data_IF_193444628029
#
_entry.id   IF_193444628029
#
_cell.length_a   1.000
_cell.length_b   1.000
_cell.length_c   1.000
_cell.angle_alpha   90.00
_cell.angle_beta   90.00
_cell.angle_gamma   90.00
#
_symmetry.space_group_name_H-M   'P 1'
#
loop_
_entity.id
_entity.type
_entity.pdbx_description
1 polymer ?
#
# COMPACT_ATOMS: atom_id res chain seq x y z
N UNK A 1 -2.54 12.90 -15.18
CA UNK A 1 -2.24 11.97 -15.86
C UNK A 1 -2.50 11.00 -15.33
N UNK A 2 -2.82 10.18 -16.05
CA UNK A 2 -3.05 8.52 -16.05
C UNK A 2 -2.22 7.64 -15.18
N UNK A 3 -0.69 8.27 -15.78
CA UNK A 3 0.21 6.94 -14.55
C UNK A 3 0.12 7.33 -13.19
N UNK A 4 0.23 9.02 -13.00
CA UNK A 4 0.01 9.16 -11.69
C UNK A 4 -1.36 9.15 -10.44
N UNK A 5 -2.27 8.79 -11.19
CA UNK A 5 -3.17 8.76 -10.29
C UNK A 5 -3.31 6.89 -10.59
N UNK A 6 -2.98 6.20 -11.25
CA UNK A 6 -2.79 4.64 -11.48
C UNK A 6 -1.59 4.17 -10.16
N UNK A 7 -0.35 4.92 -10.13
CA UNK A 7 0.56 4.92 -9.50
C UNK A 7 0.01 5.07 -7.80
N UNK A 8 -0.73 5.48 -7.26
CA UNK A 8 -1.57 6.39 -6.09
C UNK A 8 -2.78 5.39 -6.00
N UNK A 9 -3.32 4.64 -6.56
CA UNK A 9 -4.35 3.65 -6.72
C UNK A 9 -3.25 2.27 -6.15
N UNK A 10 -1.86 1.98 -7.08
CA UNK A 10 -1.20 0.72 -6.82
C UNK A 10 -0.56 0.98 -5.18
N UNK A 11 -0.44 2.35 -4.76
CA UNK A 11 0.67 2.22 -3.49
C UNK A 11 -0.37 2.33 -2.40
N UNK A 12 -2.18 2.78 -2.50
CA UNK A 12 -3.32 2.45 -1.49
C UNK A 12 -3.33 1.20 -1.28
N UNK A 13 -3.59 0.19 -2.71
CA UNK A 13 -3.60 -1.21 -2.45
C UNK A 13 -2.91 -1.98 -1.87
N UNK A 14 -1.38 -1.50 -2.10
CA UNK A 14 0.07 -2.44 -1.19
C UNK A 14 -0.21 -1.96 0.01
N UNK A 15 -0.16 -0.87 0.26
CA UNK A 15 -0.52 -0.22 2.21
C UNK A 15 -1.56 -1.16 2.48
N UNK A 16 -3.10 -1.35 1.77
CA UNK A 16 -3.90 -2.32 2.20
C UNK A 16 -3.73 -3.52 2.44
N UNK A 17 -2.35 -4.21 1.57
CA UNK A 17 -2.48 -5.28 1.68
C UNK A 17 -1.68 -5.71 2.66
N UNK A 18 -0.41 -4.91 2.99
CA UNK A 18 0.43 -4.88 3.57
C UNK A 18 -0.10 -4.70 5.28
N UNK A 19 -1.24 -4.39 5.52
CA UNK A 19 -1.45 -4.09 6.78
C UNK A 19 -2.74 -4.97 7.09
N UNK A 20 -3.28 -5.74 5.98
CA UNK A 20 -3.62 -7.10 6.47
C UNK A 20 -2.93 -8.02 6.41
N UNK A 21 -1.96 -8.25 5.79
CA UNK A 21 -1.31 -9.39 6.12
C UNK A 21 -0.96 -9.00 7.74
N UNK A 22 -0.19 -8.10 8.40
CA UNK A 22 0.23 -7.98 9.46
C UNK A 22 -0.91 -8.10 10.72
N UNK A 23 -2.03 -7.66 10.50
CA UNK A 23 -3.54 -7.60 11.33
C UNK A 23 -4.82 -7.92 10.95
N UNK A 24 -4.47 -9.52 10.57
CA UNK A 24 -6.23 -9.90 9.79
C UNK A 24 -7.71 -9.39 10.42
N UNK A 25 -7.06 -9.10 12.07
CA UNK A 25 -8.56 -8.52 12.74
C UNK A 25 -9.07 -7.60 12.67
N UNK A 26 -8.17 -6.73 11.79
CA UNK A 26 -8.54 -5.21 11.70
C UNK A 26 -9.52 -5.00 11.25
N UNK A 27 -10.85 -3.95 11.22
CA UNK A 27 -12.11 -3.67 11.15
C UNK A 27 -12.05 -2.46 9.85
N UNK A 28 -12.60 -2.54 8.72
CA UNK A 28 -12.53 -1.60 8.04
C UNK A 28 -12.59 -0.27 8.48
N UNK A 29 -12.56 0.30 9.76
CA UNK A 29 -13.08 1.33 9.56
C UNK A 29 -11.82 1.76 10.76
N UNK A 30 -10.57 0.64 11.03
CA UNK A 30 -9.46 0.86 11.51
C UNK A 30 -8.53 1.24 10.54
N UNK A 31 -8.65 0.61 9.21
CA UNK A 31 -8.15 -0.18 8.31
C UNK A 31 -8.22 1.97 7.50
N UNK A 32 -9.38 1.99 7.61
CA UNK A 32 -9.05 3.30 6.46
C UNK A 32 -8.67 4.53 7.72
N UNK A 33 -8.47 4.65 8.84
CA UNK A 33 -7.76 5.18 9.78
C UNK A 33 -6.25 4.92 9.63
N UNK A 34 -6.01 4.36 9.01
CA UNK A 34 -4.15 3.91 9.26
C UNK A 34 -3.74 3.94 7.74
N UNK A 35 -4.98 3.95 7.15
CA UNK A 35 -4.21 3.97 5.46
C UNK A 35 -4.93 5.75 4.88
N UNK A 36 -5.44 6.44 6.06
CA UNK A 36 -5.74 7.97 5.70
C UNK A 36 -6.53 7.99 4.53
N UNK A 37 -7.73 7.43 4.48
CA UNK A 37 -8.99 7.19 3.87
C UNK A 37 -10.00 7.15 4.38
N UNK A 38 -11.13 7.52 3.73
CA UNK A 38 -12.69 7.85 4.32
C UNK A 38 -12.76 6.34 4.42
N UNK A 39 -13.87 6.11 5.14
CA UNK A 39 -14.63 4.94 5.68
C UNK A 39 -14.96 4.55 4.28
N UNK A 40 -15.98 4.59 3.88
CA UNK A 40 -16.60 4.29 2.46
C UNK A 40 -15.32 3.63 1.51
N UNK A 41 -14.07 4.80 1.53
CA UNK A 41 -13.19 4.42 0.01
C UNK A 41 -12.80 2.93 0.94
N UNK A 42 -12.50 2.22 1.89
CA UNK A 42 -11.61 1.78 2.46
C UNK A 42 -12.98 0.46 2.34
N UNK A 43 -14.33 0.77 2.61
CA UNK A 43 -15.09 -0.20 2.37
C UNK A 43 -15.19 -1.11 1.06
N UNK A 44 -15.40 0.04 -0.15
CA UNK A 44 -15.45 -0.48 -1.49
C UNK A 44 -13.96 -0.83 -2.00
N UNK A 45 -12.96 -0.42 -1.48
CA UNK A 45 -11.62 -1.22 -1.93
C UNK A 45 -11.47 -2.82 -1.43
N UNK A 46 -12.39 -2.78 -0.04
CA UNK A 46 -12.13 -4.34 0.50
C UNK A 46 -12.97 -5.20 -0.42
N UNK A 47 -13.81 -4.47 -0.75
CA UNK A 47 -15.43 -4.99 -1.42
C UNK A 47 -14.84 -5.41 -2.82
N UNK A 48 -14.01 -4.77 -3.33
CA UNK A 48 -13.11 -5.12 -4.64
C UNK A 48 -12.22 -6.30 -4.19
N UNK A 49 -11.06 -5.69 -3.71
CA UNK A 49 -10.12 -7.06 -3.46
C UNK A 49 -10.95 -8.52 -3.34
N UNK A 50 -11.96 -8.21 -2.39
CA UNK A 50 -12.51 -9.54 -2.50
C UNK A 50 -13.35 -10.18 -3.43
N UNK A 51 -14.08 -9.42 -4.37
CA UNK A 51 -14.55 -9.17 -5.85
C UNK A 51 -13.68 -10.35 -6.37
N UNK A 52 -12.52 -9.68 -6.10
CA UNK A 52 -11.22 -10.12 -7.27
C UNK A 52 -10.09 -11.52 -6.96
N UNK A 53 -11.21 -12.32 -5.53
CA UNK A 53 -10.52 -13.17 -4.85
C UNK A 53 -9.03 -12.89 -4.64
N UNK A 54 -8.94 -11.34 -4.23
CA UNK A 54 -7.57 -11.04 -3.64
C UNK A 54 -7.09 -11.41 -2.26
N UNK A 55 -8.36 -11.24 -1.24
CA UNK A 55 -8.65 -10.62 0.11
C UNK A 55 -9.70 -12.16 0.26
N UNK A 56 -9.50 -12.58 1.50
CA UNK A 56 -10.87 -13.73 1.74
C UNK A 56 -11.46 -12.68 2.78
N UNK A 57 -12.97 -13.03 3.32
CA UNK A 57 -13.36 -12.35 4.47
C UNK A 57 -13.90 -13.30 5.27
N UNK A 58 -13.44 -13.65 6.74
CA UNK A 58 -13.43 -14.89 7.39
C UNK A 58 -14.32 -13.96 8.75
N UNK A 59 -14.97 -14.85 9.18
CA UNK A 59 -15.94 -14.98 10.57
C UNK A 59 -16.36 -16.14 10.94
N UNK A 60 -16.00 -16.16 12.33
CA UNK A 60 -15.77 -17.31 13.22
C UNK A 60 -16.40 -17.16 14.52
N UNK A 61 -16.29 -17.74 15.16
CA UNK A 61 -16.93 -18.12 16.38
C UNK A 61 -16.40 -18.56 17.76
N UNK A 62 -15.51 -17.60 18.37
CA UNK A 62 -14.65 -17.95 19.09
C UNK A 62 -15.14 -18.52 20.51
N UNK A 63 -16.59 -17.83 20.92
CA UNK A 63 -17.47 -18.30 22.19
C UNK A 63 -19.16 -18.13 21.39
N UNK A 64 -20.17 -18.45 22.11
CA UNK A 64 -21.40 -18.19 21.50
C UNK A 64 -21.86 -17.13 21.96
N UNK A 65 -20.77 -16.02 22.08
CA UNK A 65 -21.43 -14.68 22.11
C UNK A 65 -20.50 -13.62 21.27
N UNK A 66 -19.40 -14.34 20.59
CA UNK A 66 -18.58 -13.05 19.91
C UNK A 66 -17.48 -13.88 18.43
N UNK A 67 -18.66 -13.13 17.43
CA UNK A 67 -17.96 -13.48 16.14
C UNK A 67 -16.84 -12.59 16.10
N UNK A 68 -15.55 -13.22 15.68
CA UNK A 68 -14.25 -12.68 15.40
C UNK A 68 -14.71 -12.38 13.81
N UNK A 69 -14.10 -11.21 13.33
CA UNK A 69 -13.89 -11.17 11.70
C UNK A 69 -12.10 -10.77 11.33
N UNK A 70 -11.91 -11.47 10.20
CA UNK A 70 -10.82 -11.32 9.91
C UNK A 70 -10.62 -11.43 8.62
N UNK A 71 -9.88 -10.32 7.66
CA UNK A 71 -9.40 -10.22 6.31
C UNK A 71 -8.54 -10.87 5.70
N UNK A 72 -7.75 -12.00 4.99
CA UNK A 72 -6.90 -12.87 4.72
C UNK A 72 -6.43 -12.59 3.46
N UNK A 73 -5.37 -12.45 3.15
CA UNK A 73 -4.87 -12.63 1.70
C UNK A 73 -4.66 -14.03 0.91
N UNK A 74 -5.57 -14.75 -0.23
CA UNK A 74 -5.58 -15.92 -0.91
C UNK A 74 -4.36 -15.61 -1.27
N UNK A 75 -4.03 -17.20 -2.05
CA UNK A 75 -2.76 -17.32 -2.68
C UNK A 75 -2.84 -16.34 -3.73
N UNK A 76 -3.53 -15.76 -4.28
CA UNK A 76 -3.92 -14.76 -5.50
C UNK A 76 -3.47 -13.58 -5.55
N UNK A 77 -4.09 -13.24 -3.90
CA UNK A 77 -3.48 -11.51 -2.74
C UNK A 77 -1.96 -11.87 -2.55
N UNK A 78 -1.49 -12.87 -2.17
CA UNK A 78 0.40 -12.90 -1.84
C UNK A 78 0.99 -12.69 -3.22
N UNK A 79 0.26 -12.95 -4.17
CA UNK A 79 0.97 -13.03 -5.46
C UNK A 79 1.10 -11.66 -5.96
N UNK A 80 -0.51 -11.27 -5.91
CA UNK A 80 -0.53 -9.76 -6.02
C UNK A 80 0.49 -8.69 -5.17
N UNK A 81 0.37 -8.83 -4.01
CA UNK A 81 0.73 -8.30 -2.93
C UNK A 81 2.42 -8.11 -3.58
N UNK A 82 3.28 -9.64 -3.53
CA UNK A 82 4.63 -9.35 -4.31
C UNK A 82 4.49 -8.76 -5.79
N UNK A 83 3.63 -8.93 -6.73
CA UNK A 83 4.42 -7.75 -7.84
C UNK A 83 3.79 -6.42 -7.77
N UNK A 84 2.95 -6.41 -6.86
CA UNK A 84 2.84 -4.73 -6.36
C UNK A 84 4.22 -4.41 -5.95
N UNK A 85 4.59 -4.68 -4.69
CA UNK A 85 5.53 -4.73 -4.20
C UNK A 85 7.16 -4.53 -4.88
N UNK A 86 7.73 -5.13 -5.96
CA UNK A 86 8.05 -5.36 -7.09
C UNK A 86 8.21 -4.01 -7.85
N UNK A 87 6.73 -3.31 -8.21
CA UNK A 87 6.75 -2.25 -9.00
C UNK A 87 6.68 -0.68 -8.21
N UNK A 88 6.67 -1.01 -6.88
CA UNK A 88 6.59 0.11 -6.32
C UNK A 88 8.21 -0.15 -5.84
N UNK A 89 9.18 -0.99 -5.34
CA UNK A 89 10.02 -1.03 -5.09
C UNK A 89 11.43 -0.42 -6.61
N UNK A 90 10.92 -0.99 -8.01
CA UNK A 90 11.96 -0.11 -8.95
C UNK A 90 11.31 1.10 -9.14
N UNK A 91 10.39 1.35 -8.82
CA UNK A 91 9.40 3.36 -8.94
C UNK A 91 10.54 3.91 -7.78
N UNK A 92 10.91 3.23 -6.99
CA UNK A 92 11.30 3.90 -5.16
C UNK A 92 12.96 3.76 -6.04
N UNK A 93 13.46 2.97 -6.11
CA UNK A 93 14.89 3.31 -6.67
C UNK A 93 15.53 3.75 -7.70
N UNK A 94 14.19 4.12 -9.11
CA UNK A 94 14.58 5.50 -9.80
C UNK A 94 14.25 6.54 -9.61
N UNK A 95 13.58 6.71 -8.37
CA UNK A 95 13.13 8.25 -7.62
C UNK A 95 15.12 8.18 -6.66
N UNK A 96 15.33 7.53 -5.97
CA UNK A 96 16.54 7.50 -5.70
C UNK A 96 17.54 7.59 -6.52
N UNK A 97 17.81 7.21 -7.41
CA UNK A 97 19.03 7.75 -8.54
C UNK A 97 18.75 8.90 -9.04
N UNK A 98 17.55 9.25 -9.52
CA UNK A 98 17.79 10.87 -9.89
C UNK A 98 17.39 11.71 -8.52
N UNK A 99 17.22 11.74 -7.39
CA UNK A 99 17.28 12.09 -5.97
C UNK A 99 19.11 12.72 -5.42
N UNK A 100 19.31 11.26 -6.10
CA UNK A 100 21.10 11.20 -5.89
C UNK A 100 21.98 12.25 -6.51
N UNK A 101 21.48 12.42 -8.34
CA UNK A 101 22.07 12.95 -9.51
C UNK A 101 21.40 14.69 -8.92
N UNK A 102 20.12 14.92 -8.52
CA UNK A 102 19.77 15.72 -8.32
C UNK A 102 20.84 16.95 -6.99
N UNK A 103 21.19 16.15 -5.93
CA UNK A 103 21.84 16.02 -4.84
C UNK A 103 23.56 16.56 -5.72
N UNK A 104 24.18 15.95 -6.26
CA UNK A 104 25.47 16.46 -6.97
C UNK A 104 25.17 17.35 -7.56
N UNK A 105 24.14 17.79 -8.58
CA UNK A 105 24.07 18.92 -8.94
C UNK A 105 24.46 20.33 -8.08
N UNK A 106 23.10 20.13 -6.93
CA UNK A 106 23.24 21.45 -5.96
C UNK A 106 24.53 21.45 -5.41
N UNK A 107 25.12 20.18 -4.87
CA UNK A 107 26.10 20.22 -4.30
C UNK A 107 27.44 21.06 -5.54
N UNK A 108 27.66 20.53 -6.16
CA UNK A 108 28.35 20.94 -7.49
C UNK A 108 28.27 23.04 -7.65
N UNK A 109 26.93 23.06 -7.94
CA UNK A 109 26.63 24.51 -7.75
C UNK A 109 27.03 25.20 -6.37
N UNK A 110 26.60 24.71 -5.15
CA UNK A 110 27.61 25.41 -3.55
C UNK A 110 29.18 25.63 -3.69
N UNK A 111 29.51 24.46 -4.64
CA UNK A 111 30.80 24.07 -4.34
C UNK A 111 31.99 25.48 -5.41
N UNK A 112 30.94 25.67 -6.27
CA UNK A 112 31.29 26.16 -7.43
C UNK A 112 31.25 27.96 -7.04
N UNK A 113 30.03 28.60 -6.04
CA UNK A 113 30.36 29.32 -5.16
C UNK A 113 31.22 29.58 -4.36
N UNK A 114 31.71 28.44 -3.89
CA UNK A 114 32.04 28.54 -2.68
C UNK A 114 34.42 28.84 -2.84
N UNK A 115 34.45 28.48 -4.41
CA UNK A 115 35.76 28.55 -4.90
C UNK A 115 35.89 30.01 -4.99
N UNK A 116 35.30 30.85 -5.76
CA UNK A 116 35.14 32.37 -5.71
C UNK A 116 35.19 33.68 -4.43
#
# INVERSE_FOLDING_TARGET
MASRRKEQQEDTKLRVLQIISSNPQMTSRELAQKVGISNGSAYYLLISLIDKGIVKFDNFKKSAKKTKYSYLLTPIGIREKSLITNNFLVRKKQEFEALKEEIKALEKSVGDISKD
#
